data_IF_457449298537
#
_entry.id   IF_457449298537
#
_cell.length_a   1.000
_cell.length_b   1.000
_cell.length_c   1.000
_cell.angle_alpha   90.00
_cell.angle_beta   90.00
_cell.angle_gamma   90.00
#
_symmetry.space_group_name_H-M   'P 1'
#
loop_
_entity.id
_entity.type
_entity.pdbx_description
1 polymer ?
#
# COMPACT_ATOMS: atom_id res chain seq x y z
N UNK A 1 11.54 -6.28 10.53
CA UNK A 1 10.35 -5.96 11.12
C UNK A 1 9.80 -4.50 11.55
N UNK A 2 10.37 -3.77 10.86
CA UNK A 2 10.04 -2.37 11.36
C UNK A 2 8.90 -1.92 10.39
N UNK A 3 8.20 -2.57 9.32
CA UNK A 3 7.07 -2.45 8.26
C UNK A 3 5.99 -3.02 9.20
N UNK A 4 6.18 -4.41 9.90
CA UNK A 4 4.78 -5.02 10.25
C UNK A 4 4.63 -4.33 12.17
N UNK A 5 5.71 -3.95 12.43
CA UNK A 5 5.21 -2.94 13.66
C UNK A 5 4.49 -1.41 13.42
N UNK A 6 5.30 -0.59 12.27
CA UNK A 6 4.46 0.25 11.69
C UNK A 6 3.01 0.39 11.80
N UNK A 7 2.29 -0.93 10.68
CA UNK A 7 1.87 -1.15 10.43
C UNK A 7 0.34 -0.62 11.97
N UNK A 8 0.97 -2.07 12.71
CA UNK A 8 0.40 -1.84 13.75
C UNK A 8 0.10 -0.61 14.19
N UNK A 9 1.21 0.06 14.41
CA UNK A 9 1.04 1.61 15.77
C UNK A 9 0.30 2.32 14.36
N UNK A 10 -0.10 2.44 13.28
CA UNK A 10 -1.06 2.98 12.50
C UNK A 10 -2.03 2.85 13.19
N UNK A 11 -2.52 1.67 13.28
CA UNK A 11 -3.65 1.09 13.41
C UNK A 11 -4.52 1.61 14.72
N UNK A 12 -3.56 1.56 15.68
CA UNK A 12 -3.63 1.84 17.20
C UNK A 12 -3.68 3.06 16.77
N UNK A 13 -3.07 4.26 16.57
CA UNK A 13 -2.88 5.25 16.33
C UNK A 13 -4.31 5.92 15.63
N UNK A 14 -4.78 5.12 15.11
CA UNK A 14 -5.99 5.69 14.12
C UNK A 14 -7.56 5.40 14.74
N UNK A 15 -7.05 3.92 15.37
CA UNK A 15 -8.37 3.51 16.94
C UNK A 15 -8.67 4.78 17.81
N UNK A 16 -7.35 5.18 18.42
CA UNK A 16 -7.19 6.07 19.50
C UNK A 16 -6.99 7.48 19.11
N UNK A 17 -7.47 7.45 17.53
CA UNK A 17 -7.53 9.09 16.95
C UNK A 17 -6.55 9.86 17.50
N UNK A 18 -4.87 9.07 18.16
CA UNK A 18 -3.69 9.80 17.69
C UNK A 18 -3.14 11.04 16.81
N UNK A 19 -3.39 11.57 16.23
CA UNK A 19 -2.95 12.24 15.18
C UNK A 19 -1.97 12.59 14.89
N UNK A 20 -0.85 13.20 15.81
CA UNK A 20 0.59 13.51 15.68
C UNK A 20 0.83 12.18 15.51
N UNK A 21 0.69 10.97 16.52
CA UNK A 21 1.60 9.37 16.13
C UNK A 21 0.65 8.96 15.13
N UNK A 22 -0.29 9.08 14.81
CA UNK A 22 -0.83 8.32 13.10
C UNK A 22 0.27 9.31 11.84
N UNK A 23 0.57 10.28 12.05
CA UNK A 23 1.27 11.44 11.15
C UNK A 23 2.84 10.52 11.23
N UNK A 24 2.98 10.69 12.11
CA UNK A 24 4.74 10.19 12.30
C UNK A 24 4.62 8.85 11.87
N UNK A 25 3.98 8.16 11.99
CA UNK A 25 3.86 6.33 11.60
C UNK A 25 4.11 5.94 10.23
N UNK A 26 3.01 7.07 9.65
CA UNK A 26 2.64 7.25 8.13
C UNK A 26 3.86 7.75 7.81
N UNK A 27 4.37 8.84 7.63
CA UNK A 27 6.14 8.80 7.28
C UNK A 27 7.35 8.10 7.32
N UNK A 28 7.30 7.58 8.79
CA UNK A 28 7.90 6.41 8.84
C UNK A 28 7.75 5.29 8.15
N UNK A 29 6.59 4.94 8.01
CA UNK A 29 5.89 3.75 6.77
C UNK A 29 6.16 3.91 5.82
N UNK A 30 6.13 5.02 4.97
CA UNK A 30 6.50 5.12 3.58
C UNK A 30 8.24 5.22 3.28
N UNK A 31 8.69 5.94 4.02
CA UNK A 31 10.03 5.76 3.69
C UNK A 31 10.57 4.22 3.90
N UNK A 32 10.31 3.28 4.73
CA UNK A 32 10.82 2.03 5.38
C UNK A 32 9.98 1.27 4.10
N UNK A 33 9.25 1.39 3.21
CA UNK A 33 8.00 0.98 1.99
C UNK A 33 9.55 0.45 0.95
N UNK A 34 9.92 1.55 0.75
CA UNK A 34 10.53 2.45 -0.61
C UNK A 34 12.33 1.36 -0.41
N UNK A 35 12.83 0.95 0.76
CA UNK A 35 14.02 0.30 1.16
C UNK A 35 13.34 -1.04 1.44
N UNK A 36 12.25 -1.45 1.51
CA UNK A 36 11.89 -3.15 2.25
C UNK A 36 11.07 -3.50 1.07
N UNK A 37 10.57 -3.01 0.00
CA UNK A 37 9.58 -3.66 -0.98
C UNK A 37 9.77 -5.04 -1.02
N UNK A 38 10.95 -5.38 -0.95
CA UNK A 38 10.88 -6.66 -1.85
C UNK A 38 11.48 -7.73 -0.60
N UNK A 39 10.64 -7.59 0.81
CA UNK A 39 10.98 -8.35 1.73
C UNK A 39 10.01 -8.77 2.17
N UNK A 40 10.24 -10.00 2.88
CA UNK A 40 8.68 -10.92 3.47
C UNK A 40 7.86 -9.92 4.30
N UNK A 41 8.75 -9.41 4.74
CA UNK A 41 8.13 -8.20 6.08
C UNK A 41 7.00 -7.10 5.45
N UNK A 42 7.36 -6.17 4.09
CA UNK A 42 6.76 -5.77 3.09
C UNK A 42 5.24 -6.70 3.11
N UNK A 43 5.09 -8.28 2.27
CA UNK A 43 3.77 -8.79 2.33
C UNK A 43 3.73 -8.31 3.85
N UNK A 44 3.84 -8.84 4.59
CA UNK A 44 3.05 -9.19 5.84
C UNK A 44 2.50 -7.87 6.36
N UNK A 45 3.48 -6.24 6.91
CA UNK A 45 2.90 -5.32 6.67
C UNK A 45 1.65 -5.09 5.89
N UNK A 46 1.22 -5.69 4.50
CA UNK A 46 0.20 -4.91 3.51
C UNK A 46 -0.83 -6.02 3.98
N UNK A 47 -0.71 -7.03 4.26
CA UNK A 47 -2.20 -7.54 4.51
C UNK A 47 -2.56 -6.96 6.13
N UNK A 48 -1.72 -6.63 7.07
CA UNK A 48 -2.05 -5.87 8.24
C UNK A 48 -2.55 -4.51 7.75
N UNK A 49 -1.93 -3.53 7.32
CA UNK A 49 -2.58 -2.64 6.63
C UNK A 49 -3.92 -2.76 5.90
N UNK A 50 -4.31 -4.11 5.35
CA UNK A 50 -5.72 -3.94 4.63
C UNK A 50 -6.43 -4.77 5.35
N UNK A 51 -6.09 -5.59 6.35
CA UNK A 51 -6.88 -6.20 7.06
C UNK A 51 -7.57 -5.21 8.45
N UNK A 52 -6.65 -4.18 8.18
CA UNK A 52 -6.71 -3.26 10.32
C UNK A 52 -7.55 -1.87 9.69
N UNK A 53 -7.34 -1.77 8.41
CA UNK A 53 -7.56 -0.26 7.84
C UNK A 53 -8.88 -0.37 6.98
N UNK A 54 -9.93 0.55 7.10
CA UNK A 54 -11.02 0.27 6.24
C UNK A 54 -10.23 1.40 5.27
N UNK A 55 -11.67 0.45 3.65
CA UNK A 55 -11.09 1.63 2.48
C UNK A 55 -11.07 2.83 2.44
N UNK A 56 -11.97 3.65 3.56
CA UNK A 56 -12.17 5.11 3.92
C UNK A 56 -10.97 5.19 3.91
N UNK A 57 -10.09 4.72 5.37
CA UNK A 57 -8.70 5.12 5.48
C UNK A 57 -7.50 4.63 3.86
N UNK A 58 -7.27 5.95 3.47
CA UNK A 58 -6.18 5.70 2.18
C UNK A 58 -4.77 5.76 2.69
N UNK A 59 -4.71 5.97 3.87
CA UNK A 59 -3.45 6.63 4.09
C UNK A 59 -2.38 5.43 4.19
N UNK A 60 -1.78 4.58 4.90
CA UNK A 60 -0.68 3.48 4.61
C UNK A 60 -1.06 2.30 3.26
N UNK A 61 -2.58 2.84 2.82
CA UNK A 61 -2.88 1.68 1.93
C UNK A 61 -2.72 2.52 0.52
N UNK A 62 -2.28 3.92 0.18
CA UNK A 62 -1.84 4.65 -0.93
C UNK A 62 -0.26 4.32 -0.99
N UNK A 63 0.10 4.30 0.30
CA UNK A 63 1.99 4.03 0.04
C UNK A 63 1.99 2.53 -0.70
N UNK A 64 1.68 1.82 0.05
CA UNK A 64 1.34 0.40 -0.82
C UNK A 64 0.94 0.11 -2.67
N UNK A 65 -0.21 0.60 -2.36
CA UNK A 65 -0.52 0.74 -4.57
C UNK A 65 0.39 1.43 -4.57
N UNK A 66 0.89 2.43 -4.39
CA UNK A 66 2.38 3.62 -5.04
C UNK A 66 3.39 2.64 -5.20
N UNK A 67 3.79 1.48 -4.28
CA UNK A 67 4.79 0.84 -4.43
C UNK A 67 4.61 -0.12 -5.13
N UNK A 68 3.45 -0.70 -5.02
CA UNK A 68 3.09 -1.91 -6.22
C UNK A 68 2.67 -1.44 -7.92
N UNK A 69 2.92 -0.13 -7.64
CA UNK A 69 2.34 0.42 -9.44
C UNK A 69 3.71 1.35 -9.79
N UNK A 70 4.89 1.45 -8.82
CA UNK A 70 6.05 2.01 -8.96
C UNK A 70 7.35 0.89 -9.39
N UNK A 71 7.04 -0.42 -9.10
CA UNK A 71 7.94 -0.98 -9.66
C UNK A 71 7.55 -2.09 -10.82
N UNK A 72 7.80 -1.25 -11.82
CA UNK A 72 7.57 -2.09 -13.36
C UNK A 72 7.36 -3.57 -13.11
N UNK A 73 7.05 -4.77 -13.46
CA UNK A 73 7.32 -5.86 -13.62
C UNK A 73 6.63 -6.09 -11.76
N UNK A 74 6.85 -5.86 -11.11
CA UNK A 74 6.34 -6.12 -9.79
C UNK A 74 4.78 -7.01 -10.02
N UNK A 75 4.22 -6.31 -10.23
CA UNK A 75 2.60 -6.81 -10.36
C UNK A 75 2.61 -8.51 -11.47
N UNK A 76 3.65 -8.32 -12.62
CA UNK A 76 4.03 -9.41 -13.28
C UNK A 76 4.24 -10.43 -12.66
N UNK A 77 5.16 -10.96 -11.55
CA UNK A 77 5.88 -11.97 -10.33
C UNK A 77 4.41 -12.29 -9.92
N UNK A 78 4.80 -13.71 -10.20
CA UNK A 78 3.82 -14.61 -9.82
C UNK A 78 3.14 -14.74 -8.24
N UNK A 79 4.22 -14.75 -7.65
CA UNK A 79 4.32 -14.31 -6.09
C UNK A 79 3.43 -13.11 -5.52
N UNK A 80 3.50 -12.10 -6.68
CA UNK A 80 2.72 -10.86 -6.24
C UNK A 80 1.11 -11.10 -6.87
N UNK A 81 1.26 -11.61 -7.82
CA UNK A 81 -0.01 -12.13 -7.92
C UNK A 81 -0.85 -12.91 -6.93
N UNK A 82 -0.42 -13.79 -6.75
CA UNK A 82 -0.74 -14.91 -5.43
C UNK A 82 -1.05 -14.00 -4.40
N UNK A 83 -0.09 -13.28 -4.11
CA UNK A 83 -0.15 -12.54 -2.70
C UNK A 83 -1.48 -11.26 -3.12
N UNK A 84 -1.65 -10.89 -4.22
CA UNK A 84 -2.59 -9.95 -4.46
C UNK A 84 -4.47 -10.34 -4.58
N UNK A 85 -4.33 -11.80 -4.65
CA UNK A 85 -5.71 -12.46 -4.88
C UNK A 85 -5.85 -12.69 -3.28
N UNK A 86 -4.82 -13.03 -2.29
CA UNK A 86 -5.31 -13.48 -0.96
C UNK A 86 -5.12 -11.97 -0.17
N UNK A 87 -4.89 -11.13 -0.30
CA UNK A 87 -4.97 -9.90 0.35
C UNK A 87 -6.34 -9.10 -0.37
N UNK A 88 -7.25 -8.99 1.23
CA UNK A 88 -8.77 -8.58 0.52
C UNK A 88 -8.43 -6.95 0.62
N UNK A 89 -9.06 -6.78 -0.89
CA UNK A 89 -9.05 -5.73 -1.66
C UNK A 89 -7.76 -5.21 -2.22
N UNK A 90 -6.59 -5.97 -2.06
CA UNK A 90 -5.89 -5.09 -2.35
C UNK A 90 -5.33 -5.55 -3.96
N UNK A 91 -6.01 -6.41 -4.67
CA UNK A 91 -5.96 -7.08 -6.33
C UNK A 91 -7.20 -5.65 -6.71
N UNK A 92 -8.09 -5.32 -6.72
CA UNK A 92 -8.95 -4.34 -6.88
C UNK A 92 -8.60 -3.31 -7.00
N UNK A 93 -7.94 -2.79 -5.47
CA UNK A 93 -7.44 -1.04 -5.71
C UNK A 93 -6.53 -1.44 -6.53
N UNK A 94 -5.03 -2.10 -6.71
CA UNK A 94 -4.16 -1.27 -7.19
C UNK A 94 -4.23 -1.40 -8.60
N UNK A 95 -5.23 -2.71 -9.32
CA UNK A 95 -5.99 -2.68 -10.50
C UNK A 95 -6.81 -1.54 -10.68
N UNK A 96 -7.40 -0.82 -10.42
CA UNK A 96 -8.36 0.40 -10.16
C UNK A 96 -7.23 1.39 -10.75
N UNK A 97 -6.10 1.33 -9.75
CA UNK A 97 -5.29 2.81 -9.84
C UNK A 97 -4.33 2.69 -11.13
N UNK A 98 -3.99 1.59 -11.66
CA UNK A 98 -3.07 1.11 -12.35
C UNK A 98 -4.08 1.47 -14.43
N UNK A 99 -5.43 1.53 -13.88
CA UNK A 99 -6.30 1.44 -15.74
C UNK A 99 -6.83 3.44 -15.27
N UNK A 100 -6.64 3.76 -13.72
CA UNK A 100 -6.56 5.51 -14.11
C UNK A 100 -5.17 5.81 -14.32
N UNK A 101 -4.88 5.62 -14.13
CA UNK A 101 -3.08 6.16 -15.00
C UNK A 101 -3.31 5.87 -16.50
N UNK A 102 -3.77 4.49 -16.77
CA UNK A 102 -3.41 4.29 -18.35
C UNK A 102 -4.78 5.70 -19.17
N UNK A 103 -5.62 5.63 -18.21
CA UNK A 103 -7.10 6.81 -18.54
C UNK A 103 -6.06 8.29 -18.76
N UNK A 104 -5.54 8.64 -17.99
CA UNK A 104 -4.80 9.94 -17.52
C UNK A 104 -3.57 9.92 -18.64
N UNK A 105 -2.64 9.08 -19.13
CA UNK A 105 -1.86 9.02 -19.92
C UNK A 105 -2.34 9.37 -21.48
N UNK A 106 -3.40 8.32 -21.86
CA UNK A 106 -4.26 8.89 -23.01
C UNK A 106 -4.71 10.26 -22.78
N UNK A 107 -5.62 10.84 -22.34
CA UNK A 107 -5.95 11.98 -21.77
C UNK A 107 -5.01 13.13 -22.55
N UNK A 108 -3.99 13.10 -21.74
CA UNK A 108 -2.84 14.18 -22.01
C UNK A 108 -1.64 13.86 -23.72
N UNK A 109 -2.42 12.72 -23.77
CA UNK A 109 -1.95 12.56 -25.22
C UNK A 109 -2.66 13.19 -26.53
N UNK A 110 -4.01 13.35 -25.72
CA UNK A 110 -4.74 13.96 -27.28
C UNK A 110 -4.87 15.48 -26.94
N UNK A 111 -3.73 16.09 -26.43
CA UNK A 111 -3.73 17.63 -26.47
C UNK A 111 -2.41 18.16 -26.57
#
# INVERSE_FOLDING_TARGET
MELVRYAHIYALADKYKIKGLKLLIYEKFSRACEWNWATQAFYEATRIVFSTTPDSNKGPRSVIVVVFTSYQGLIDQLEIKAFMEGANGLADTVLRTINTYEIEKVEQSLW
#
